data_IF_515495838265
#
_entry.id   IF_515495838265
#
_cell.length_a   1.000
_cell.length_b   1.000
_cell.length_c   1.000
_cell.angle_alpha   90.00
_cell.angle_beta   90.00
_cell.angle_gamma   90.00
#
_symmetry.space_group_name_H-M   'P 1'
#
loop_
_entity.id
_entity.type
_entity.pdbx_description
1 polymer ?
#
# COMPACT_ATOMS: atom_id res chain seq x y z
N UNK A 1 1.35 -18.21 1.85
CA UNK A 1 1.35 -17.36 3.07
C UNK A 1 2.80 -17.26 3.48
N UNK A 2 2.51 -15.61 4.22
CA UNK A 2 3.68 -14.91 4.54
C UNK A 2 3.73 -14.91 6.17
N UNK A 3 2.21 -14.91 6.59
CA UNK A 3 2.05 -14.90 8.39
C UNK A 3 0.65 -15.65 8.25
N UNK A 4 0.60 -16.14 9.41
CA UNK A 4 -0.60 -16.81 9.93
C UNK A 4 -0.91 -16.87 11.21
N UNK A 5 -2.07 -16.41 12.05
CA UNK A 5 -2.25 -16.40 13.31
C UNK A 5 -3.92 -16.65 13.12
N UNK A 6 -4.18 -18.02 14.04
CA UNK A 6 -5.84 -17.89 14.44
C UNK A 6 -5.89 -18.79 16.19
N UNK A 7 -4.93 -19.17 16.89
CA UNK A 7 -4.97 -19.30 17.97
C UNK A 7 -3.69 -19.43 19.74
N UNK A 8 -3.18 -18.19 19.13
CA UNK A 8 -2.62 -17.96 19.85
C UNK A 8 -1.26 -18.68 20.63
N UNK A 9 -0.62 -19.76 19.94
CA UNK A 9 0.27 -20.98 20.33
C UNK A 9 1.41 -20.66 19.84
N UNK A 10 2.02 -19.14 19.12
CA UNK A 10 2.62 -18.62 18.80
C UNK A 10 2.76 -17.18 19.47
N UNK A 11 4.50 -17.16 20.03
CA UNK A 11 4.47 -15.85 20.28
C UNK A 11 4.58 -14.86 19.09
N UNK A 12 4.45 -13.15 19.22
CA UNK A 12 4.69 -12.71 18.06
C UNK A 12 5.86 -11.50 18.49
N UNK A 13 5.90 -11.35 20.14
CA UNK A 13 6.89 -10.31 20.70
C UNK A 13 8.06 -10.93 20.45
N UNK A 14 8.53 -10.38 19.03
CA UNK A 14 10.27 -11.09 19.17
C UNK A 14 10.85 -9.97 18.49
N UNK A 15 12.46 -10.28 18.61
CA UNK A 15 12.97 -9.58 18.61
C UNK A 15 13.44 -9.38 17.09
N UNK A 16 14.49 -8.04 15.83
CA UNK A 16 14.81 -8.67 14.81
C UNK A 16 15.04 -9.45 14.52
N UNK A 17 16.37 -10.07 14.42
CA UNK A 17 16.64 -11.31 14.42
C UNK A 17 15.84 -12.25 14.21
N UNK A 18 15.25 -12.63 14.98
CA UNK A 18 13.40 -13.23 14.67
C UNK A 18 12.67 -13.12 13.38
N UNK A 19 12.39 -12.17 13.30
CA UNK A 19 11.18 -11.08 12.50
C UNK A 19 12.19 -11.89 10.81
N UNK A 20 13.55 -11.42 11.42
CA UNK A 20 14.26 -11.33 9.78
C UNK A 20 14.39 -13.07 9.08
N UNK A 21 14.46 -13.83 10.14
CA UNK A 21 14.71 -15.03 9.85
C UNK A 21 13.10 -16.03 9.89
N UNK A 22 12.49 -15.49 10.65
CA UNK A 22 10.75 -16.14 10.76
C UNK A 22 11.15 -17.33 11.83
N UNK A 23 10.05 -17.44 12.42
CA UNK A 23 9.56 -17.91 13.34
C UNK A 23 8.20 -18.83 13.45
N UNK A 24 8.23 -19.68 14.43
CA UNK A 24 6.79 -20.49 14.32
C UNK A 24 6.91 -22.10 13.43
N UNK A 25 5.09 -22.31 13.09
CA UNK A 25 5.58 -23.94 12.32
C UNK A 25 4.27 -23.14 10.87
N UNK A 26 5.06 -24.28 10.42
CA UNK A 26 3.80 -23.64 8.70
C UNK A 26 2.97 -24.18 8.87
N UNK A 27 2.46 -25.69 9.57
CA UNK A 27 1.36 -25.77 10.07
C UNK A 27 0.26 -25.32 10.70
N UNK A 28 1.22 -24.00 11.57
CA UNK A 28 0.60 -23.67 12.67
C UNK A 28 0.68 -22.26 12.53
N UNK A 29 0.43 -21.25 13.70
CA UNK A 29 1.19 -19.64 14.02
C UNK A 29 2.83 -19.40 13.09
N UNK A 30 2.89 -19.11 12.40
CA UNK A 30 3.79 -18.57 12.08
C UNK A 30 4.60 -17.32 11.50
N UNK A 31 5.48 -16.89 11.00
CA UNK A 31 6.31 -15.84 10.33
C UNK A 31 7.25 -15.87 9.59
N UNK A 32 7.21 -15.51 8.04
CA UNK A 32 8.04 -16.50 7.16
C UNK A 32 9.65 -15.85 7.35
N UNK A 33 9.45 -14.80 8.06
CA UNK A 33 10.78 -13.96 7.75
C UNK A 33 10.98 -12.69 7.02
N UNK A 34 11.26 -11.79 7.32
CA UNK A 34 11.38 -10.29 6.31
C UNK A 34 12.64 -10.85 5.25
N UNK A 35 13.57 -11.60 5.43
CA UNK A 35 14.44 -11.96 4.45
C UNK A 35 14.22 -12.75 3.42
N UNK A 36 12.70 -13.25 3.46
CA UNK A 36 12.02 -14.85 2.37
C UNK A 36 11.14 -13.66 1.82
N UNK A 37 10.53 -13.10 2.40
CA UNK A 37 9.19 -12.06 2.11
C UNK A 37 10.33 -10.86 0.85
N UNK A 38 11.09 -10.04 0.86
CA UNK A 38 12.18 -9.84 0.31
C UNK A 38 12.60 -9.96 -0.85
N UNK A 39 13.07 -11.14 -0.51
CA UNK A 39 13.18 -11.92 -1.67
C UNK A 39 11.97 -12.89 -2.23
N UNK A 40 11.10 -12.81 -2.18
CA UNK A 40 10.16 -13.67 -2.47
C UNK A 40 9.28 -12.30 -3.46
N UNK A 41 9.33 -10.87 -2.89
CA UNK A 41 8.54 -10.04 -3.81
C UNK A 41 9.31 -8.94 -4.85
N UNK A 42 10.81 -9.56 -5.02
CA UNK A 42 11.53 -8.95 -5.54
C UNK A 42 11.57 -9.74 -7.11
N UNK A 43 11.50 -10.63 -7.24
CA UNK A 43 11.95 -11.48 -7.91
C UNK A 43 10.98 -11.75 -9.27
N UNK A 44 9.52 -10.86 -8.57
CA UNK A 44 8.50 -10.28 -9.81
C UNK A 44 7.08 -9.22 -9.39
N UNK A 45 6.74 -8.97 -9.84
CA UNK A 45 5.65 -8.43 -9.13
C UNK A 45 4.38 -9.27 -8.42
N UNK A 46 3.79 -9.12 -7.08
CA UNK A 46 3.17 -9.60 -6.31
C UNK A 46 1.80 -9.13 -6.16
N UNK A 47 0.91 -9.66 -5.79
CA UNK A 47 -0.20 -8.67 -5.01
C UNK A 47 0.32 -9.63 -3.48
N UNK A 48 -0.40 -8.67 -2.80
CA UNK A 48 -1.03 -9.08 -1.25
C UNK A 48 -2.18 -8.96 -1.00
N UNK A 49 -2.81 -10.65 0.04
CA UNK A 49 -4.17 -10.75 0.17
C UNK A 49 -3.68 -10.44 1.61
N UNK A 50 -4.73 -9.80 2.29
CA UNK A 50 -5.02 -10.20 3.95
C UNK A 50 -6.43 -10.70 4.28
N UNK A 51 -6.46 -12.17 4.66
CA UNK A 51 -8.01 -12.44 5.36
C UNK A 51 -8.02 -11.98 6.56
N UNK A 52 -8.93 -12.06 7.09
CA UNK A 52 -9.34 -11.53 8.42
C UNK A 52 -10.83 -12.00 8.98
N UNK A 53 -10.33 -12.51 10.46
CA UNK A 53 -11.75 -13.41 11.27
C UNK A 53 -11.70 -12.63 12.55
N UNK A 54 -12.92 -11.49 12.50
CA UNK A 54 -13.19 -11.19 14.09
C UNK A 54 -13.83 -11.79 14.94
N UNK A 55 -14.59 -10.99 15.73
CA UNK A 55 -15.99 -12.06 16.68
C UNK A 55 -17.02 -12.26 16.26
N UNK A 56 -17.80 -12.93 16.65
CA UNK A 56 -18.84 -13.92 15.50
C UNK A 56 -18.66 -14.58 14.41
N UNK A 57 -17.43 -14.66 14.04
CA UNK A 57 -16.83 -15.26 12.77
C UNK A 57 -17.26 -14.18 11.79
N UNK A 58 -17.22 -12.77 12.03
CA UNK A 58 -16.86 -11.77 11.13
C UNK A 58 -15.75 -11.80 9.73
N UNK A 59 -15.83 -12.36 8.64
CA UNK A 59 -14.83 -12.20 7.78
C UNK A 59 -14.62 -11.27 7.01
N UNK A 60 -13.29 -10.51 7.03
CA UNK A 60 -13.17 -9.83 5.80
C UNK A 60 -11.87 -9.65 4.81
N UNK A 61 -11.45 -8.71 4.71
CA UNK A 61 -10.13 -9.40 3.18
C UNK A 61 -9.86 -7.69 2.86
N UNK A 62 -8.35 -7.23 2.84
CA UNK A 62 -8.14 -6.56 2.25
C UNK A 62 -6.85 -7.54 1.50
N UNK A 63 -6.66 -6.41 -0.11
CA UNK A 63 -5.66 -6.49 -1.39
C UNK A 63 -5.17 -5.29 -1.59
N UNK A 64 -4.07 -5.85 -2.00
CA UNK A 64 -3.17 -4.92 -2.62
C UNK A 64 -2.69 -5.31 -3.62
N UNK A 65 -3.15 -4.51 -4.75
CA UNK A 65 -2.61 -4.89 -6.33
C UNK A 65 -0.87 -5.26 -6.68
N UNK A 66 -0.51 -4.78 -5.98
CA UNK A 66 1.48 -5.03 -5.95
C UNK A 66 1.97 -4.56 -4.28
N UNK A 67 2.91 -5.34 -3.71
CA UNK A 67 3.23 -5.98 -2.67
C UNK A 67 4.86 -6.03 -2.43
N UNK A 68 6.07 -5.31 -2.37
CA UNK A 68 7.24 -4.86 -2.09
C UNK A 68 7.92 -4.69 -0.59
N UNK A 69 8.93 -4.95 -0.40
CA UNK A 69 9.78 -4.82 0.53
C UNK A 69 11.18 -4.16 0.25
N UNK A 70 11.61 -3.80 1.02
CA UNK A 70 12.94 -2.93 1.01
C UNK A 70 14.11 -4.14 1.07
N UNK A 71 15.14 -4.11 1.25
CA UNK A 71 16.22 -5.16 1.28
C UNK A 71 16.63 -4.74 3.36
N UNK A 72 17.41 -5.07 3.81
CA UNK A 72 17.38 -5.01 5.35
C UNK A 72 18.41 -3.76 5.65
N UNK A 73 19.02 -2.87 4.76
CA UNK A 73 20.05 -2.03 5.00
C UNK A 73 18.79 -0.71 5.09
N UNK A 74 17.71 -1.05 4.04
CA UNK A 74 16.57 -0.34 4.03
C UNK A 74 15.59 -0.07 5.53
N UNK A 75 15.96 -0.97 6.14
CA UNK A 75 15.05 -1.75 7.53
C UNK A 75 13.83 -2.16 6.77
N UNK A 76 13.68 -3.09 5.95
CA UNK A 76 13.11 -3.97 5.19
C UNK A 76 11.63 -3.07 5.07
N UNK A 77 11.29 -1.63 4.65
CA UNK A 77 10.42 -1.10 4.70
C UNK A 77 9.18 -1.33 3.26
N UNK A 78 7.87 -1.02 3.86
CA UNK A 78 7.34 -1.29 2.57
C UNK A 78 7.69 -0.54 1.39
N UNK A 79 8.32 -0.41 0.26
CA UNK A 79 8.73 -0.29 -0.86
C UNK A 79 7.71 0.31 -1.82
N UNK A 80 6.77 -0.63 -1.96
CA UNK A 80 5.50 -0.37 -2.78
C UNK A 80 4.55 -1.04 -2.63
N UNK A 81 3.25 -0.14 -2.26
CA UNK A 81 1.79 -1.06 -2.14
C UNK A 81 0.68 -0.41 -2.98
N UNK A 82 0.23 -1.64 -3.78
CA UNK A 82 -0.33 -0.92 -5.06
C UNK A 82 -2.04 -0.43 -4.43
N UNK A 83 -2.66 -0.46 -5.23
CA UNK A 83 -4.24 -0.22 -5.26
C UNK A 83 -4.98 -1.15 -4.63
N UNK A 84 -5.46 -0.64 -3.32
CA UNK A 84 -6.23 -1.16 -2.28
C UNK A 84 -7.74 -1.72 -2.90
N UNK A 85 -8.14 -3.00 -2.63
CA UNK A 85 -9.48 -3.04 -2.76
C UNK A 85 -9.67 -4.66 -1.42
N UNK A 86 -11.27 -4.62 -1.35
CA UNK A 86 -11.55 -5.78 -0.30
C UNK A 86 -12.40 -4.91 0.51
N UNK A 87 -13.20 -6.18 1.30
CA UNK A 87 -13.96 -5.51 2.75
C UNK A 87 -13.47 -5.10 3.82
N UNK A 88 -12.85 -5.21 3.91
CA UNK A 88 -11.89 -4.41 5.49
C UNK A 88 -11.76 -3.11 5.41
N UNK A 89 -11.82 -2.43 4.51
CA UNK A 89 -11.52 -0.92 4.42
C UNK A 89 -9.72 -1.05 4.08
N UNK A 90 -9.06 -0.15 4.58
CA UNK A 90 -7.82 0.44 4.44
C UNK A 90 -7.07 0.52 5.23
N UNK A 91 -6.31 -0.11 5.92
CA UNK A 91 -5.64 0.11 7.11
C UNK A 91 -4.50 -0.33 6.91
N UNK A 92 -3.63 -0.38 5.64
CA UNK A 92 -2.17 -1.25 5.81
C UNK A 92 -1.34 0.61 5.02
N UNK A 93 -2.12 1.28 4.21
CA UNK A 93 -1.37 2.39 3.57
C UNK A 93 -1.31 3.32 4.41
N UNK A 94 -1.68 3.51 5.32
CA UNK A 94 -1.00 4.47 6.48
C UNK A 94 0.51 4.23 6.62
N UNK A 95 1.25 2.54 6.55
CA UNK A 95 2.01 1.95 6.71
C UNK A 95 2.96 2.02 5.21
N UNK A 96 2.47 2.67 4.06
CA UNK A 96 3.60 2.65 3.16
C UNK A 96 5.01 3.35 3.32
N UNK A 97 5.66 3.08 2.84
CA UNK A 97 6.99 3.33 2.96
C UNK A 97 7.63 3.51 4.76
N UNK A 98 7.32 3.25 5.37
CA UNK A 98 7.67 2.81 6.63
C UNK A 98 8.35 2.24 6.55
N UNK A 99 9.73 1.92 7.75
CA UNK A 99 10.26 0.75 7.88
C UNK A 99 10.02 0.12 8.98
N UNK A 100 10.43 -1.26 9.43
CA UNK A 100 9.83 -2.10 10.02
C UNK A 100 10.43 -2.28 11.51
N UNK A 101 9.83 -1.95 12.18
CA UNK A 101 10.30 -1.89 14.00
C UNK A 101 9.94 -3.41 14.75
N UNK A 102 11.16 -3.77 15.61
CA UNK A 102 10.62 -4.63 16.31
C UNK A 102 11.07 -4.17 17.85
N UNK A 103 10.89 -5.25 19.16
CA UNK A 103 10.89 -4.92 20.17
C UNK A 103 12.56 -4.11 20.92
N UNK A 104 13.75 -4.58 20.26
CA UNK A 104 15.19 -4.15 19.92
C UNK A 104 15.63 -3.20 18.94
N UNK A 105 14.75 -3.22 18.13
CA UNK A 105 15.17 -2.43 16.86
C UNK A 105 14.12 -1.37 16.47
N UNK A 106 14.01 -0.04 16.89
CA UNK A 106 13.16 1.49 16.61
C UNK A 106 13.92 1.97 15.13
N UNK A 107 12.67 1.46 14.43
CA UNK A 107 12.78 2.51 13.10
C UNK A 107 11.38 3.08 13.01
N UNK A 108 10.86 3.31 14.09
CA UNK A 108 9.45 4.17 13.61
C UNK A 108 9.69 5.58 13.60
N UNK A 109 8.64 6.36 13.25
CA UNK A 109 8.80 8.16 13.00
C UNK A 109 8.28 8.89 14.93
N UNK A 110 7.81 8.11 15.52
CA UNK A 110 7.83 8.22 16.98
C UNK A 110 9.00 8.68 17.59
N UNK A 111 8.93 9.82 18.35
CA UNK A 111 10.35 10.62 18.82
C UNK A 111 10.35 10.38 20.39
N UNK A 112 9.41 10.02 21.09
CA UNK A 112 8.99 9.98 22.73
C UNK A 112 8.78 8.42 23.52
N UNK A 113 9.08 7.55 22.21
CA UNK A 113 8.94 5.73 22.49
C UNK A 113 8.83 5.05 21.59
N UNK A 114 8.45 3.84 22.08
CA UNK A 114 8.63 2.67 20.00
C UNK A 114 7.86 2.60 20.41
N UNK A 115 6.65 2.56 19.16
CA UNK A 115 5.83 2.01 18.91
C UNK A 115 5.46 0.66 18.65
N UNK A 116 6.48 -0.73 19.09
CA UNK A 116 6.43 -2.10 19.08
C UNK A 116 6.87 -2.09 20.55
N UNK A 117 7.35 -1.47 21.23
CA UNK A 117 6.81 -1.51 22.77
C UNK A 117 5.20 -1.31 23.23
N UNK A 118 4.81 -0.53 22.71
CA UNK A 118 3.54 0.13 23.33
C UNK A 118 2.90 -0.74 22.53
N UNK A 119 2.92 -1.12 21.23
CA UNK A 119 1.90 -1.79 20.62
C UNK A 119 1.87 -3.46 20.77
N UNK A 120 2.94 -3.91 21.54
CA UNK A 120 3.43 -5.15 21.95
C UNK A 120 3.45 -6.45 20.67
N UNK A 121 3.94 -5.64 19.13
CA UNK A 121 4.24 -6.28 18.17
C UNK A 121 5.39 -6.14 17.48
N UNK A 122 5.24 -6.57 16.34
CA UNK A 122 6.22 -6.27 15.65
C UNK A 122 5.48 -5.59 13.73
N UNK A 123 5.98 -4.57 13.64
CA UNK A 123 5.27 -4.23 12.09
C UNK A 123 5.66 -2.73 11.20
N UNK A 124 5.51 -2.59 10.41
CA UNK A 124 5.77 -0.73 9.40
C UNK A 124 5.40 0.15 10.03
N UNK A 125 5.71 -0.15 11.36
CA UNK A 125 4.91 1.18 11.96
C UNK A 125 5.32 2.68 12.05
N UNK A 126 4.25 3.53 12.14
CA UNK A 126 5.19 5.10 11.81
C UNK A 126 4.69 5.70 13.02
N UNK A 127 3.56 5.92 13.31
CA UNK A 127 3.52 7.21 14.74
C UNK A 127 2.00 6.72 14.91
N UNK A 128 1.29 5.69 15.40
CA UNK A 128 2.18 4.44 15.60
C UNK A 128 1.35 3.08 14.20
N UNK A 129 0.43 3.15 14.26
CA UNK A 129 -0.59 2.52 13.36
C UNK A 129 -1.90 2.61 13.30
N UNK A 130 -2.51 1.88 11.96
CA UNK A 130 -3.80 1.58 11.74
C UNK A 130 -4.02 0.04 11.99
N UNK A 131 -3.38 -0.78 11.88
CA UNK A 131 -3.29 -2.19 11.78
C UNK A 131 -1.92 -2.81 12.66
N UNK A 132 -2.48 -3.65 13.29
CA UNK A 132 -1.26 -4.66 14.07
C UNK A 132 -1.30 -6.15 14.21
N UNK A 133 -1.27 -6.60 12.99
CA UNK A 133 -1.21 -8.03 12.64
C UNK A 133 -0.98 -8.75 13.61
N UNK A 134 0.73 -8.28 13.32
CA UNK A 134 1.48 -9.13 14.79
C UNK A 134 1.78 -8.94 16.11
N UNK A 135 0.30 -8.13 16.60
CA UNK A 135 0.27 -7.96 17.88
C UNK A 135 0.20 -9.22 18.75
N UNK A 136 -0.19 -9.00 20.05
CA UNK A 136 -0.69 -9.70 21.08
C UNK A 136 -2.43 -10.72 20.82
N UNK A 137 -1.83 -12.14 20.55
CA UNK A 137 -3.22 -12.69 20.37
C UNK A 137 -3.72 -12.47 22.06
N UNK A 138 -5.50 -12.74 21.75
CA UNK A 138 -6.32 -12.39 22.67
C UNK A 138 -7.51 -13.02 22.40
N UNK A 139 -7.33 -14.20 23.52
CA UNK A 139 -9.00 -15.04 23.43
C UNK A 139 -9.94 -14.80 23.69
N UNK A 140 -10.32 -13.28 24.79
CA UNK A 140 -11.71 -12.94 25.21
C UNK A 140 -11.64 -11.80 24.82
N UNK A 141 -12.79 -11.49 24.18
CA UNK A 141 -13.35 -10.24 23.92
C UNK A 141 -13.26 -8.97 24.73
N UNK A 142 -13.82 -9.48 26.22
CA UNK A 142 -13.63 -7.91 27.32
C UNK A 142 -12.15 -7.55 27.69
N UNK A 143 -11.30 -8.44 26.90
CA UNK A 143 -9.52 -8.00 27.14
C UNK A 143 -9.33 -6.91 26.08
N UNK A 144 -10.35 -5.31 26.22
CA UNK A 144 -9.77 -4.46 25.30
C UNK A 144 -7.60 -4.02 25.74
N UNK A 145 -7.41 -4.48 24.61
CA UNK A 145 -5.42 -4.58 24.71
C UNK A 145 -5.03 -3.48 23.72
N UNK A 146 -4.61 -2.30 24.24
CA UNK A 146 -4.05 -1.65 22.82
C UNK A 146 -2.85 -2.46 21.81
N UNK A 147 -2.62 -3.48 22.71
CA UNK A 147 -1.32 -4.25 22.29
C UNK A 147 -1.85 -5.40 21.06
N UNK A 148 -3.24 -5.89 21.03
CA UNK A 148 -3.80 -6.92 20.52
C UNK A 148 -3.61 -6.97 18.86
N UNK A 149 -4.02 -8.16 18.21
CA UNK A 149 -4.60 -8.13 16.92
C UNK A 149 -5.61 -7.29 16.19
N UNK A 150 -5.64 -6.08 15.63
CA UNK A 150 -6.46 -5.46 14.98
C UNK A 150 -5.96 -5.07 13.64
N UNK A 151 -6.93 -4.56 12.74
CA UNK A 151 -7.69 -3.65 11.50
C UNK A 151 -8.49 -2.73 11.62
N UNK A 152 -8.07 -0.89 12.37
CA UNK A 152 -8.84 -0.35 12.57
C UNK A 152 -10.10 0.18 12.00
N UNK A 153 -9.88 -0.21 10.09
CA UNK A 153 -11.18 -0.04 9.20
C UNK A 153 -12.11 -0.93 9.02
N UNK A 154 -11.99 -2.20 10.24
CA UNK A 154 -12.45 -3.37 9.91
C UNK A 154 -13.59 -3.12 11.49
N UNK A 155 -12.93 -3.49 12.53
CA UNK A 155 -13.24 -3.41 13.77
C UNK A 155 -13.33 -2.25 14.24
N UNK A 156 -12.48 -1.35 14.55
CA UNK A 156 -11.80 -0.37 14.82
C UNK A 156 -10.60 -1.07 15.95
N UNK A 157 -9.58 -0.16 16.50
CA UNK A 157 -8.67 -0.47 17.33
C UNK A 157 -8.76 -1.28 18.50
N UNK A 158 -10.26 -1.23 19.40
CA UNK A 158 -10.53 -1.94 20.54
C UNK A 158 -11.39 -3.59 20.43
N UNK A 159 -11.45 -3.69 18.90
CA UNK A 159 -11.92 -5.01 19.41
C UNK A 159 -10.84 -5.74 18.10
N UNK A 160 -10.55 -6.61 18.77
CA UNK A 160 -9.28 -7.84 18.75
C UNK A 160 -9.98 -8.86 17.35
N UNK A 161 -8.75 -9.26 16.85
CA UNK A 161 -8.93 -10.10 15.48
C UNK A 161 -8.37 -11.47 16.36
N UNK A 162 -9.41 -12.66 15.70
CA UNK A 162 -9.08 -13.83 15.93
C UNK A 162 -8.47 -15.02 15.35
N UNK A 163 -8.58 -14.53 13.82
CA UNK A 163 -7.60 -15.03 12.55
C UNK A 163 -7.36 -14.20 11.47
N UNK A 164 -5.64 -13.81 11.02
CA UNK A 164 -5.24 -13.31 10.56
C UNK A 164 -4.23 -14.18 9.63
N UNK A 165 -4.50 -13.91 7.91
CA UNK A 165 -3.70 -14.44 7.03
C UNK A 165 -3.03 -13.78 5.89
N UNK A 166 -1.70 -13.47 6.11
CA UNK A 166 -1.20 -12.37 4.87
C UNK A 166 -0.82 -13.30 4.14
N UNK A 167 -1.17 -13.18 2.60
CA UNK A 167 -0.39 -14.38 1.58
C UNK A 167 0.01 -12.97 0.50
N UNK A 168 0.90 -13.31 -0.26
CA UNK A 168 1.48 -13.43 -1.88
C UNK A 168 1.21 -13.99 -2.52
N UNK A 169 0.52 -13.50 -3.71
CA UNK A 169 0.58 -14.45 -5.28
C UNK A 169 1.31 -13.43 -6.46
N UNK A 170 2.49 -14.25 -7.38
CA UNK A 170 2.72 -13.64 -8.27
C UNK A 170 2.01 -13.11 -9.10
N UNK A 171 1.83 -11.65 -9.86
CA UNK A 171 1.21 -11.28 -10.98
C UNK A 171 1.26 -12.17 -12.40
N UNK A 172 0.36 -12.52 -12.96
CA UNK A 172 0.83 -13.13 -14.63
C UNK A 172 1.45 -12.33 -15.37
N UNK A 173 2.58 -13.02 -15.32
CA UNK A 173 3.25 -12.26 -16.58
C UNK A 173 2.35 -11.49 -17.83
N UNK A 174 2.58 -9.58 -17.83
CA UNK A 174 2.09 -8.55 -19.15
C UNK A 174 2.39 -10.01 -19.88
N UNK A 175 1.02 -10.31 -20.61
CA UNK A 175 1.47 -10.92 -22.36
C UNK A 175 1.65 -9.31 -22.79
N UNK A 176 3.06 -10.08 -23.29
CA UNK A 176 3.73 -8.85 -24.11
C UNK A 176 3.09 -8.61 -25.54
N UNK A 177 2.64 -7.65 -25.10
CA UNK A 177 1.75 -6.93 -26.45
C UNK A 177 2.05 -6.87 -27.52
N UNK A 178 1.46 -7.67 -28.44
CA UNK A 178 1.53 -8.09 -29.48
C UNK A 178 1.49 -7.46 -30.82
N UNK A 179 2.10 -6.53 -30.56
CA UNK A 179 2.48 -5.11 -31.16
C UNK A 179 2.09 -5.71 -33.09
N UNK A 180 2.43 -6.77 -33.08
CA UNK A 180 2.25 -7.60 -34.51
C UNK A 180 0.65 -7.34 -34.94
N UNK A 181 -0.53 -7.38 -34.27
CA UNK A 181 -1.52 -7.68 -34.57
C UNK A 181 -2.30 -6.60 -34.59
N UNK A 182 -1.81 -5.02 -34.19
CA UNK A 182 -2.39 -4.24 -34.34
C UNK A 182 -1.48 -3.56 -35.74
N UNK A 183 -0.62 -3.72 -36.30
CA UNK A 183 -0.03 -3.55 -37.59
C UNK A 183 -0.78 -3.90 -38.78
N UNK A 184 -1.35 -5.20 -38.32
CA UNK A 184 -2.02 -5.69 -39.10
C UNK A 184 -3.57 -5.25 -39.57
N UNK A 185 -4.14 -4.97 -38.36
CA UNK A 185 -5.42 -4.49 -38.78
C UNK A 185 -5.33 -3.03 -39.13
N UNK A 186 -3.96 -2.26 -39.35
CA UNK A 186 -4.00 -1.10 -39.93
C UNK A 186 -3.53 -1.28 -41.41
N UNK A 187 -3.09 -2.01 -41.88
CA UNK A 187 -2.49 -2.13 -43.03
C UNK A 187 -3.98 -2.60 -44.09
N UNK A 188 -4.71 -3.27 -43.85
CA UNK A 188 -6.45 -3.47 -44.44
C UNK A 188 -7.20 -2.64 -44.92
N UNK A 189 -6.51 -0.90 -44.36
CA UNK A 189 -7.93 0.08 -44.26
C UNK A 189 -7.31 0.89 -45.53
N UNK A 190 -6.56 0.43 -46.81
CA UNK A 190 -6.43 1.69 -47.42
C UNK A 190 -7.13 1.35 -48.29
N UNK A 191 -7.62 2.44 -48.90
CA UNK A 191 -8.69 3.06 -49.64
C UNK A 191 -8.01 3.50 -51.28
N UNK A 192 -9.10 2.89 -52.60
CA UNK A 192 -8.27 3.07 -53.34
C UNK A 192 -8.18 5.01 -53.97
N UNK A 193 -7.07 5.23 -54.32
CA UNK A 193 -6.20 6.79 -54.91
C UNK A 193 -7.04 6.83 -56.11
N UNK A 194 -7.58 8.00 -56.19
CA UNK A 194 -8.62 8.80 -57.27
C UNK A 194 -7.59 9.99 -57.85
N UNK A 195 -7.69 9.80 -58.99
CA UNK A 195 -6.90 10.74 -60.14
C UNK A 195 -6.71 12.79 -59.92
N UNK A 196 -5.75 12.79 -59.89
CA UNK A 196 -5.64 14.09 -60.87
C UNK A 196 -6.35 15.32 -61.67
N UNK A 197 -6.29 16.43 -61.33
CA UNK A 197 -5.73 17.74 -61.40
C UNK A 197 -7.02 18.59 -61.84
N UNK A 198 -6.63 20.28 -62.08
CA UNK A 198 -5.76 20.89 -61.04
C UNK A 198 -6.44 22.36 -60.70
N UNK A 199 -5.33 23.09 -59.77
CA UNK A 199 -5.55 24.49 -59.89
C UNK A 199 -6.39 25.80 -60.08
N UNK A 200 -6.93 26.43 -59.31
CA UNK A 200 -6.76 27.89 -59.51
C UNK A 200 -6.47 28.66 -58.09
N UNK A 201 -6.26 29.84 -58.92
CA UNK A 201 -4.96 30.86 -58.21
C UNK A 201 -5.45 32.04 -57.19
N UNK A 202 -4.73 32.05 -56.20
CA UNK A 202 -4.39 33.25 -55.24
C UNK A 202 -5.26 34.43 -55.49
N UNK A 203 -5.39 35.70 -54.73
CA UNK A 203 -4.68 36.29 -53.47
C UNK A 203 -5.09 37.04 -52.21
N UNK A 204 -4.09 36.75 -51.39
CA UNK A 204 -3.75 37.84 -50.39
C UNK A 204 -4.77 38.70 -49.66
N UNK A 205 -4.76 39.14 -48.79
CA UNK A 205 -4.34 40.63 -47.96
C UNK A 205 -3.89 40.49 -46.31
N UNK A 206 -2.60 40.93 -45.29
CA UNK A 206 -2.70 41.34 -44.66
C UNK A 206 -3.73 42.26 -43.81
N UNK A 207 -3.66 42.33 -42.51
CA UNK A 207 -3.30 43.86 -41.72
C UNK A 207 -2.94 42.86 -40.13
N UNK A 208 -1.77 44.07 -39.86
CA UNK A 208 -2.03 44.33 -38.67
C UNK A 208 -2.69 45.49 -37.73
N UNK A 209 -3.13 45.55 -36.47
CA UNK A 209 -3.16 46.66 -35.88
C UNK A 209 -3.48 46.37 -34.40
N UNK A 210 -3.02 47.42 -33.63
CA UNK A 210 -2.94 47.11 -31.78
C UNK A 210 -3.97 48.13 -31.17
N UNK A 211 -4.50 47.87 -29.83
CA UNK A 211 -5.27 48.78 -29.36
C UNK A 211 -6.59 48.21 -28.57
N UNK A 212 -6.87 47.63 -27.53
CA UNK A 212 -6.66 48.40 -26.07
C UNK A 212 -7.65 47.49 -25.28
N UNK A 213 -7.30 47.43 -23.58
CA UNK A 213 -7.34 47.32 -22.46
C UNK A 213 -9.05 46.81 -22.03
N UNK A 214 -9.51 46.47 -21.05
CA UNK A 214 -9.25 45.95 -19.71
C UNK A 214 -9.27 44.87 -19.35
N UNK A 215 -9.15 44.48 -18.07
CA UNK A 215 -9.24 43.24 -17.16
C UNK A 215 -9.93 42.53 -16.59
N UNK A 216 -10.21 41.07 -16.67
CA UNK A 216 -11.60 40.37 -15.92
C UNK A 216 -10.68 40.47 -14.69
N UNK A 217 -11.26 40.37 -13.51
CA UNK A 217 -11.40 40.74 -11.96
C UNK A 217 -10.74 39.43 -11.20
N UNK A 218 -9.92 39.22 -10.25
CA UNK A 218 -9.77 38.35 -9.29
C UNK A 218 -10.86 38.85 -8.15
N UNK A 219 -12.04 37.76 -8.03
CA UNK A 219 -12.21 38.34 -6.71
C UNK A 219 -12.40 37.45 -5.29
N UNK A 220 -11.32 37.94 -4.47
CA UNK A 220 -11.43 37.56 -3.16
C UNK A 220 -12.34 37.29 -2.74
N UNK A 221 -12.15 36.35 -2.30
CA UNK A 221 -12.86 35.83 -0.76
C UNK A 221 -12.03 34.97 0.32
N UNK A 222 -11.04 35.81 0.67
CA UNK A 222 -10.47 35.03 1.87
C UNK A 222 -9.89 36.10 2.75
N UNK A 223 -10.66 36.21 4.00
CA UNK A 223 -10.36 36.74 5.10
C UNK A 223 -9.83 35.77 6.21
N UNK A 224 -9.34 36.14 7.68
CA UNK A 224 -7.83 35.76 7.70
C UNK A 224 -8.01 35.33 9.15
N UNK A 225 -6.72 35.06 9.74
CA UNK A 225 -6.21 34.85 11.11
C UNK A 225 -6.14 33.49 11.14
N UNK A 226 -4.71 33.40 10.41
CA UNK A 226 -3.23 33.00 11.29
C UNK A 226 -3.26 32.37 12.56
N UNK A 227 -2.49 31.37 12.33
CA UNK A 227 -1.25 30.69 13.07
C UNK A 227 0.05 29.99 12.91
N UNK A 228 1.04 30.34 12.37
CA UNK A 228 1.94 29.11 12.37
C UNK A 228 2.93 29.28 13.46
N UNK A 229 3.48 27.75 14.12
CA UNK A 229 4.50 28.52 15.10
C UNK A 229 5.40 27.39 13.88
N UNK A 230 6.50 27.95 13.68
CA UNK A 230 7.88 26.72 13.28
C UNK A 230 8.30 26.38 15.00
N UNK A 231 9.12 25.25 14.41
CA UNK A 231 9.89 24.66 15.54
C UNK A 231 11.29 24.05 14.94
N UNK A 232 12.68 24.57 15.03
CA UNK A 232 13.59 23.99 14.81
C UNK A 232 13.71 22.97 15.72
#
# INVERSE_FOLDING_TARGET
VIQNRFDGSQDFLKNWVEYKHGFGNLAGEFWLGLEKVYYLTNQKLYELRIEMEGQNRQEASASFSVFTIGPEYEGYRISTLGTFRGSAGDSLSYHAGQKFSTLDMDNDEWKEGSCAIEHGGAWWYKECDKSNLNGKYVSSADESNSQSIYWISFKGPNAPLYKTRMMIRPLPASRPLDYGKARALADNSKQPKSDMNPRIKNPKSSYDMARARAPYRYDDNVHPDAFFPNYA
#
